data_IF_450524437685
#
_entry.id   IF_450524437685
#
_cell.length_a   1.000
_cell.length_b   1.000
_cell.length_c   1.000
_cell.angle_alpha   90.00
_cell.angle_beta   90.00
_cell.angle_gamma   90.00
#
_symmetry.space_group_name_H-M   'P 1'
#
loop_
_entity.id
_entity.type
_entity.pdbx_description
1 polymer ?
#
# COMPACT_ATOMS: atom_id res chain seq x y z
N UNK A 1 20.80 12.32 -24.08
CA UNK A 1 20.02 12.17 -22.61
C UNK A 1 18.63 11.22 -22.99
N UNK A 2 18.31 10.30 -23.33
CA UNK A 2 16.65 10.05 -23.48
C UNK A 2 16.46 8.72 -22.72
N UNK A 3 16.42 8.45 -21.58
CA UNK A 3 16.55 7.03 -20.50
C UNK A 3 14.62 7.89 -19.65
N UNK A 4 14.47 9.20 -19.64
CA UNK A 4 13.65 9.30 -18.73
C UNK A 4 12.28 9.16 -19.06
N UNK A 5 11.68 9.08 -20.15
CA UNK A 5 10.16 9.08 -20.41
C UNK A 5 9.45 7.64 -20.27
N UNK A 6 10.12 6.66 -20.88
CA UNK A 6 9.59 4.99 -20.31
C UNK A 6 9.27 4.83 -19.01
N UNK A 7 9.83 5.50 -18.20
CA UNK A 7 9.33 5.14 -16.25
C UNK A 7 8.37 5.85 -16.27
N UNK A 8 7.77 6.87 -16.83
CA UNK A 8 6.60 7.48 -16.46
C UNK A 8 5.24 6.59 -17.00
N UNK A 9 5.86 5.72 -18.13
CA UNK A 9 4.07 5.70 -19.04
C UNK A 9 4.31 3.81 -18.08
N UNK A 10 3.28 3.24 -18.14
CA UNK A 10 3.19 1.71 -17.35
C UNK A 10 3.97 1.26 -18.36
N UNK A 11 4.64 -0.13 -17.67
CA UNK A 11 5.02 -1.01 -18.85
C UNK A 11 5.19 -1.35 -19.73
N UNK A 12 5.64 -1.38 -20.80
CA UNK A 12 5.23 -2.48 -22.64
C UNK A 12 4.61 -2.85 -21.92
N UNK A 13 5.05 -4.38 -21.03
CA UNK A 13 3.96 -5.23 -20.44
C UNK A 13 2.48 -5.10 -20.41
N UNK A 14 2.37 -4.06 -19.54
CA UNK A 14 0.85 -3.73 -19.08
C UNK A 14 0.08 -2.80 -20.74
N UNK A 15 1.06 -2.26 -21.24
CA UNK A 15 0.66 -1.71 -22.33
C UNK A 15 0.10 -2.79 -23.55
N UNK A 16 0.36 -3.89 -23.67
CA UNK A 16 0.48 -4.92 -24.68
C UNK A 16 -1.17 -6.01 -23.65
N UNK A 17 -0.85 -6.10 -22.57
CA UNK A 17 -2.43 -6.49 -22.07
C UNK A 17 -3.19 -5.23 -21.86
N UNK A 18 -3.70 -4.45 -21.66
CA UNK A 18 -4.63 -3.35 -22.07
C UNK A 18 -5.24 -3.57 -23.33
N UNK A 19 -4.13 -3.61 -24.77
CA UNK A 19 -4.59 -3.67 -25.77
C UNK A 19 -5.30 -5.30 -26.31
N UNK A 20 -4.80 -6.36 -25.20
CA UNK A 20 -5.85 -7.26 -25.32
C UNK A 20 -6.62 -7.66 -24.61
N UNK A 21 -6.81 -6.88 -23.76
CA UNK A 21 -8.70 -7.23 -22.69
C UNK A 21 -9.29 -6.08 -23.69
N UNK A 22 -8.77 -5.15 -24.62
CA UNK A 22 -9.94 -4.50 -25.63
C UNK A 22 -10.32 -5.37 -26.47
N UNK A 23 -9.37 -6.37 -27.13
CA UNK A 23 -10.53 -7.75 -27.94
C UNK A 23 -11.36 -8.23 -27.48
N UNK A 24 -11.11 -8.58 -26.76
CA UNK A 24 -11.63 -9.88 -26.10
C UNK A 24 -13.06 -10.12 -24.91
N UNK A 25 -13.53 -8.63 -24.44
CA UNK A 25 -14.85 -8.15 -23.60
C UNK A 25 -15.90 -7.57 -24.32
N UNK A 26 -16.44 -8.41 -25.18
CA UNK A 26 -17.86 -8.11 -24.96
C UNK A 26 -18.68 -9.11 -24.00
N UNK A 27 -19.11 -8.22 -22.76
CA UNK A 27 -19.44 -9.22 -21.45
C UNK A 27 -18.94 -9.56 -20.62
N UNK A 28 -18.60 -8.35 -19.87
CA UNK A 28 -18.68 -8.48 -18.05
C UNK A 28 -18.62 -7.19 -17.31
N UNK A 29 -19.89 -6.76 -16.88
CA UNK A 29 -19.87 -6.04 -15.44
C UNK A 29 -18.89 -6.06 -14.51
N UNK A 30 -18.33 -4.74 -14.11
CA UNK A 30 -17.17 -5.25 -13.25
C UNK A 30 -17.53 -3.69 -13.08
N UNK A 31 -17.57 -3.48 -11.83
CA UNK A 31 -17.58 -2.46 -10.48
C UNK A 31 -16.36 -2.10 -10.69
N UNK A 32 -15.39 -2.05 -11.08
CA UNK A 32 -14.10 -1.11 -11.64
C UNK A 32 -14.56 0.11 -11.49
N UNK A 33 -14.54 1.11 -10.43
CA UNK A 33 -14.53 2.26 -10.28
C UNK A 33 -13.08 2.88 -11.17
N UNK A 34 -13.03 2.68 -12.38
CA UNK A 34 -12.02 3.46 -13.03
C UNK A 34 -11.51 4.69 -12.65
N UNK A 35 -10.30 4.55 -12.32
CA UNK A 35 -9.84 6.00 -11.77
C UNK A 35 -8.73 6.34 -13.44
N UNK A 36 -10.17 6.68 -14.28
CA UNK A 36 -10.03 7.51 -15.06
C UNK A 36 -10.52 8.71 -14.51
N UNK A 37 -9.51 9.58 -14.84
CA UNK A 37 -9.10 10.85 -14.64
C UNK A 37 -10.46 11.46 -15.26
N UNK A 38 -11.54 12.25 -13.85
CA UNK A 38 -12.63 12.83 -14.87
C UNK A 38 -12.23 13.84 -15.60
N UNK A 39 -11.59 13.95 -16.70
CA UNK A 39 -11.39 15.39 -17.55
C UNK A 39 -12.84 15.12 -17.89
N UNK A 40 -13.41 15.92 -16.84
CA UNK A 40 -15.28 16.35 -17.58
C UNK A 40 -15.03 17.16 -19.02
N UNK A 41 -14.98 16.62 -19.66
CA UNK A 41 -14.94 17.01 -21.54
C UNK A 41 -14.19 18.52 -21.92
N UNK A 42 -13.07 18.52 -20.78
CA UNK A 42 -12.36 20.10 -21.09
C UNK A 42 -10.86 19.57 -22.34
N UNK A 43 -11.39 19.93 -23.31
CA UNK A 43 -10.21 19.87 -24.33
C UNK A 43 -8.89 20.40 -23.93
N UNK A 44 -8.34 19.37 -24.15
CA UNK A 44 -6.59 19.73 -23.39
C UNK A 44 -6.39 21.15 -24.10
N UNK A 45 -6.32 21.30 -24.73
CA UNK A 45 -6.29 22.27 -25.99
C UNK A 45 -6.66 23.92 -25.12
N UNK A 46 -8.10 23.82 -24.14
CA UNK A 46 -8.36 24.90 -23.49
C UNK A 46 -7.37 25.27 -22.11
N UNK A 47 -7.02 24.01 -21.74
CA UNK A 47 -5.83 24.05 -20.61
C UNK A 47 -5.00 24.61 -20.62
N UNK A 48 -4.31 25.33 -21.46
CA UNK A 48 -3.06 26.39 -21.94
C UNK A 48 -3.62 27.14 -22.20
N UNK A 49 -4.50 28.07 -22.54
CA UNK A 49 -5.26 29.30 -23.40
C UNK A 49 -5.16 30.38 -22.40
N UNK A 50 -5.46 29.64 -21.14
CA UNK A 50 -5.01 31.01 -19.52
C UNK A 50 -4.32 30.60 -17.99
N UNK A 51 -3.87 31.43 -17.71
CA UNK A 51 -2.60 30.89 -16.82
C UNK A 51 -3.35 30.48 -15.66
N UNK A 52 -5.04 31.05 -15.07
CA UNK A 52 -5.63 30.51 -14.18
C UNK A 52 -6.39 29.47 -14.85
N UNK A 53 -6.45 29.15 -15.43
CA UNK A 53 -7.20 27.52 -15.86
C UNK A 53 -5.72 26.45 -15.76
N UNK A 54 -5.01 26.50 -16.31
CA UNK A 54 -3.66 25.87 -15.68
C UNK A 54 -3.28 25.66 -14.66
N UNK A 55 -3.35 26.77 -13.38
CA UNK A 55 -3.11 27.06 -12.21
C UNK A 55 -4.10 26.00 -11.53
N UNK A 56 -5.61 26.06 -11.52
CA UNK A 56 -6.64 25.22 -11.20
C UNK A 56 -6.49 23.46 -11.79
N UNK A 57 -6.41 23.16 -12.91
CA UNK A 57 -6.55 22.37 -13.35
C UNK A 57 -5.19 21.15 -13.00
N UNK A 58 -3.73 21.91 -12.46
CA UNK A 58 -2.46 21.68 -11.44
C UNK A 58 -3.48 21.45 -10.04
N UNK A 59 -3.63 22.21 -9.25
CA UNK A 59 -4.18 22.18 -8.59
C UNK A 59 -4.99 20.68 -7.56
N UNK A 60 -5.95 20.33 -9.09
CA UNK A 60 -6.91 19.60 -9.01
C UNK A 60 -6.44 18.09 -9.45
N UNK A 61 -5.35 18.32 -10.40
CA UNK A 61 -4.74 16.77 -10.33
C UNK A 61 -4.28 16.04 -9.09
N UNK A 62 -2.85 17.40 -8.77
CA UNK A 62 -2.14 16.68 -7.34
C UNK A 62 -3.41 16.34 -6.15
N UNK A 63 -4.48 17.02 -6.13
CA UNK A 63 -5.59 16.53 -5.10
C UNK A 63 -6.03 15.09 -5.25
N UNK A 64 -6.04 14.90 -6.83
CA UNK A 64 -6.60 13.65 -7.44
C UNK A 64 -5.47 12.34 -6.77
N UNK A 65 -4.05 12.99 -7.28
CA UNK A 65 -3.34 11.84 -6.96
C UNK A 65 -3.15 11.60 -5.69
N UNK A 66 -3.11 12.65 -4.89
CA UNK A 66 -2.74 12.34 -3.56
C UNK A 66 -4.23 11.45 -2.69
N UNK A 67 -5.34 11.65 -3.13
CA UNK A 67 -6.42 10.60 -2.91
C UNK A 67 -6.37 9.70 -3.53
N UNK A 68 -6.00 9.10 -4.46
CA UNK A 68 -5.45 7.85 -4.87
C UNK A 68 -4.80 7.41 -3.85
N UNK A 69 -3.22 7.50 -4.08
CA UNK A 69 -2.30 7.51 -3.19
C UNK A 69 -2.75 7.24 -1.64
N UNK A 70 -3.88 7.99 -1.14
CA UNK A 70 -4.01 7.49 0.40
C UNK A 70 -4.83 6.36 0.47
N UNK A 71 -5.92 5.84 -0.56
CA UNK A 71 -6.76 4.67 -0.91
C UNK A 71 -5.74 3.82 -0.83
N UNK A 72 -4.28 4.17 -1.62
CA UNK A 72 -3.38 2.67 -1.71
C UNK A 72 -2.84 2.32 -0.86
N UNK A 73 -2.62 3.73 0.08
CA UNK A 73 -1.93 3.31 1.63
C UNK A 73 -2.53 2.69 2.41
N UNK A 74 -3.98 2.68 2.88
CA UNK A 74 -5.12 2.17 3.31
C UNK A 74 -5.00 0.83 2.90
N UNK A 75 -4.66 0.74 1.82
CA UNK A 75 -4.88 -1.14 1.00
C UNK A 75 -3.99 -1.55 1.80
N UNK A 76 -2.84 -1.06 1.96
CA UNK A 76 -1.35 -1.44 2.27
C UNK A 76 -1.41 -1.90 4.08
N UNK A 77 -1.71 -0.88 5.00
CA UNK A 77 -2.16 -0.99 6.21
C UNK A 77 -2.95 -2.02 6.50
N UNK A 78 -4.44 -2.07 5.85
CA UNK A 78 -4.88 -3.41 5.81
C UNK A 78 -4.13 -4.29 5.62
N UNK A 79 -3.91 -4.40 4.81
CA UNK A 79 -2.83 -5.97 4.06
C UNK A 79 -2.10 -6.66 5.49
N UNK A 80 -1.07 -5.27 6.11
CA UNK A 80 -0.48 -5.58 6.90
C UNK A 80 -1.21 -6.03 8.62
N UNK A 81 -2.17 -5.53 8.52
CA UNK A 81 -3.25 -6.30 9.70
C UNK A 81 -3.77 -7.52 9.46
N UNK A 82 -3.92 -7.77 8.29
CA UNK A 82 -4.09 -9.44 8.08
C UNK A 82 -3.16 -10.21 8.09
N UNK A 83 -2.26 -9.58 8.00
CA UNK A 83 -0.48 -10.36 7.76
C UNK A 83 -0.13 -10.83 9.38
N UNK A 84 -0.38 -9.37 10.33
CA UNK A 84 -0.19 -9.56 11.62
C UNK A 84 -1.32 -10.61 12.44
N UNK A 85 -2.44 -10.40 12.15
CA UNK A 85 -3.16 -11.61 12.66
C UNK A 85 -3.44 -12.77 12.37
N UNK A 86 -2.53 -12.98 11.05
CA UNK A 86 -2.34 -14.38 10.99
C UNK A 86 -1.23 -14.98 11.45
N UNK A 87 -0.46 -14.34 11.74
CA UNK A 87 1.24 -14.20 12.29
C UNK A 87 1.10 -14.66 13.75
N UNK A 88 -0.15 -14.22 14.37
CA UNK A 88 -0.12 -14.24 15.61
C UNK A 88 -1.36 -15.60 15.64
N UNK A 89 -1.69 -15.83 15.01
CA UNK A 89 -2.82 -16.84 15.29
C UNK A 89 -1.52 -18.59 14.78
N UNK A 90 -0.43 -17.82 13.84
CA UNK A 90 0.19 -19.36 13.77
C UNK A 90 0.83 -19.53 14.86
N UNK A 91 1.79 -18.56 15.38
CA UNK A 91 2.41 -18.74 16.32
C UNK A 91 1.63 -19.28 17.71
N UNK A 92 0.13 -18.74 17.84
CA UNK A 92 -0.26 -19.51 18.75
C UNK A 92 -1.05 -20.66 18.80
N UNK A 93 -0.92 -21.42 17.37
CA UNK A 93 -1.39 -22.73 17.19
C UNK A 93 0.10 -23.31 17.46
N UNK A 94 1.03 -22.73 16.84
CA UNK A 94 2.35 -23.71 17.26
C UNK A 94 2.69 -24.06 18.33
N UNK A 95 2.43 -22.69 19.36
CA UNK A 95 3.05 -22.82 20.77
C UNK A 95 2.01 -23.91 21.60
N UNK A 96 0.50 -23.73 21.32
CA UNK A 96 -0.44 -24.61 21.85
C UNK A 96 -0.35 -25.87 21.77
N UNK A 97 0.21 -26.38 20.17
CA UNK A 97 0.63 -28.08 19.68
C UNK A 97 2.27 -27.89 20.92
N UNK A 98 3.45 -27.17 21.15
CA UNK A 98 4.02 -27.84 21.97
C UNK A 98 3.50 -27.55 23.53
N UNK A 99 2.84 -27.10 23.59
CA UNK A 99 2.73 -26.70 25.37
C UNK A 99 1.73 -28.05 25.05
N UNK A 100 0.77 -28.70 24.53
CA UNK A 100 0.40 -30.46 24.78
C UNK A 100 1.32 -31.30 24.30
N UNK A 101 2.11 -31.20 23.53
CA UNK A 101 3.42 -32.12 23.56
C UNK A 101 4.30 -32.38 24.81
N UNK A 102 4.26 -31.14 25.35
CA UNK A 102 5.22 -30.86 26.59
C UNK A 102 4.32 -31.72 27.53
N UNK A 103 2.96 -31.53 27.97
CA UNK A 103 2.29 -32.16 28.65
C UNK A 103 2.31 -34.09 28.75
N UNK A 104 2.01 -34.31 27.20
CA UNK A 104 2.22 -35.81 26.67
C UNK A 104 3.97 -36.46 27.40
N UNK A 105 4.61 -35.83 26.88
CA UNK A 105 6.19 -36.29 27.35
C UNK A 105 6.30 -36.09 29.05
N UNK A 106 5.61 -34.86 29.51
CA UNK A 106 5.68 -34.99 31.21
C UNK A 106 4.93 -36.30 31.86
N UNK A 107 3.96 -36.85 31.31
CA UNK A 107 3.30 -37.92 31.71
C UNK A 107 3.42 -39.49 31.14
N UNK A 108 4.66 -39.56 30.41
CA UNK A 108 5.62 -40.27 29.99
C UNK A 108 6.93 -40.41 30.67
N UNK A 109 7.24 -39.60 31.66
CA UNK A 109 8.36 -39.74 31.83
C UNK A 109 10.00 -39.40 31.48
N UNK A 110 9.52 -39.08 30.17
CA UNK A 110 10.34 -38.92 29.14
C UNK A 110 10.94 -36.83 29.28
N UNK A 111 11.52 -36.51 30.39
CA UNK A 111 11.80 -35.18 30.83
C UNK A 111 12.96 -34.62 29.91
N UNK A 112 14.06 -35.78 29.23
CA UNK A 112 15.31 -35.62 28.52
C UNK A 112 14.60 -34.85 27.53
N UNK A 113 13.58 -34.59 26.96
CA UNK A 113 13.42 -34.14 25.74
C UNK A 113 12.39 -32.44 25.89
N UNK A 114 12.40 -32.38 27.25
CA UNK A 114 12.08 -30.91 27.62
C UNK A 114 13.11 -29.79 27.16
N UNK A 115 14.37 -29.73 27.09
CA UNK A 115 15.40 -28.88 26.77
C UNK A 115 15.00 -28.32 25.30
N UNK A 116 14.93 -29.77 24.47
CA UNK A 116 14.78 -28.92 22.85
C UNK A 116 13.09 -28.27 22.70
N UNK A 117 12.13 -28.82 23.42
CA UNK A 117 10.98 -28.36 23.42
C UNK A 117 10.86 -26.85 23.60
N UNK A 118 11.40 -26.41 24.90
CA UNK A 118 12.06 -25.15 25.03
C UNK A 118 12.78 -24.40 24.18
N UNK A 119 13.42 -24.73 23.41
CA UNK A 119 14.35 -23.79 22.24
C UNK A 119 13.26 -23.80 21.16
N UNK A 120 12.18 -24.64 21.06
CA UNK A 120 11.42 -24.66 19.90
C UNK A 120 10.15 -23.60 20.28
N UNK A 121 10.20 -23.33 21.54
CA UNK A 121 9.30 -22.22 21.68
C UNK A 121 9.79 -21.14 21.69
N UNK A 122 11.17 -21.17 22.43
CA UNK A 122 12.03 -19.68 22.01
C UNK A 122 12.18 -19.08 20.65
N UNK A 123 12.50 -20.00 19.52
CA UNK A 123 12.41 -19.99 18.20
C UNK A 123 11.04 -19.42 17.79
N UNK A 124 9.95 -19.87 18.13
CA UNK A 124 8.64 -19.56 17.84
C UNK A 124 8.54 -18.35 18.06
N UNK A 125 8.69 -17.48 19.14
CA UNK A 125 8.86 -16.09 19.90
C UNK A 125 9.45 -15.43 19.25
N UNK A 126 11.05 -15.87 19.19
CA UNK A 126 12.27 -14.91 18.47
C UNK A 126 11.25 -14.51 16.93
N UNK A 127 11.26 -15.30 16.04
CA UNK A 127 10.44 -15.34 15.07
C UNK A 127 9.03 -14.41 14.99
N UNK A 128 8.20 -14.73 15.57
CA UNK A 128 7.03 -13.85 16.18
C UNK A 128 7.47 -12.10 16.21
N UNK A 129 8.07 -11.86 16.89
CA UNK A 129 8.84 -10.64 17.47
C UNK A 129 9.14 -10.12 15.97
N UNK A 130 10.45 -10.60 15.43
CA UNK A 130 11.00 -9.98 14.32
C UNK A 130 9.94 -9.69 13.41
N UNK A 131 9.02 -10.59 12.90
CA UNK A 131 8.26 -10.27 12.05
C UNK A 131 7.12 -9.38 12.47
N UNK A 132 6.98 -9.38 13.46
CA UNK A 132 5.90 -8.01 14.59
C UNK A 132 6.89 -6.49 14.27
N UNK A 133 7.85 -6.55 14.66
CA UNK A 133 8.79 -5.28 14.43
C UNK A 133 8.68 -5.01 12.88
N UNK A 134 9.17 -5.86 11.63
CA UNK A 134 8.85 -5.53 10.59
C UNK A 134 7.88 -5.24 10.19
N UNK A 135 6.74 -5.24 10.20
CA UNK A 135 5.46 -4.58 10.27
C UNK A 135 5.39 -3.80 10.70
N UNK A 136 5.87 -3.30 12.05
CA UNK A 136 5.61 -1.97 12.59
C UNK A 136 6.62 -1.22 12.07
N UNK A 137 7.09 -1.55 11.91
CA UNK A 137 8.48 -0.58 10.29
C UNK A 137 8.09 0.02 9.67
N UNK A 138 7.21 -0.67 8.65
CA UNK A 138 6.30 -1.00 7.57
C UNK A 138 5.21 0.17 8.06
N UNK A 139 4.28 -0.40 9.08
CA UNK A 139 3.15 0.96 9.21
C UNK A 139 3.73 2.33 10.03
N UNK A 140 4.98 2.87 10.23
CA UNK A 140 5.83 3.78 10.95
C UNK A 140 6.48 4.30 9.10
N UNK A 141 6.97 3.87 8.33
CA UNK A 141 7.06 3.99 6.95
C UNK A 141 5.79 4.90 6.16
N UNK A 142 4.98 3.81 5.95
CA UNK A 142 3.70 4.61 5.23
C UNK A 142 2.89 5.71 6.15
N UNK A 143 2.86 5.96 7.34
CA UNK A 143 2.35 6.78 8.27
C UNK A 143 3.27 8.38 7.84
N UNK A 144 4.29 7.76 8.11
CA UNK A 144 5.41 8.85 7.58
C UNK A 144 5.28 9.52 5.73
N UNK A 145 4.60 8.82 4.75
CA UNK A 145 4.48 8.78 3.30
C UNK A 145 3.25 9.50 3.71
N UNK A 146 2.56 9.05 4.53
CA UNK A 146 1.07 10.14 4.43
C UNK A 146 1.29 11.73 4.81
N UNK A 147 1.80 11.70 5.64
CA UNK A 147 2.29 13.10 6.17
C UNK A 147 2.82 13.64 5.09
N UNK A 148 3.97 13.32 4.19
CA UNK A 148 4.88 14.27 3.30
C UNK A 148 3.39 14.10 2.35
N UNK A 149 2.35 13.41 2.07
CA UNK A 149 1.14 13.89 1.22
C UNK A 149 0.80 14.89 2.01
N UNK A 150 0.20 14.89 2.74
CA UNK A 150 -0.28 15.93 3.66
C UNK A 150 0.32 17.40 3.28
N UNK A 151 1.68 17.67 3.57
CA UNK A 151 2.30 18.65 3.04
C UNK A 151 3.06 19.19 1.86
N UNK A 152 2.66 18.11 0.83
CA UNK A 152 2.70 18.55 -0.36
C UNK A 152 1.34 19.26 -0.85
N UNK A 153 0.29 18.36 -0.26
CA UNK A 153 -1.04 19.36 -0.67
C UNK A 153 -0.99 20.97 -0.05
N UNK A 154 -0.30 20.97 1.15
CA UNK A 154 -0.59 22.34 1.94
C UNK A 154 0.37 23.57 0.63
N UNK A 155 1.40 22.75 0.24
CA UNK A 155 2.35 23.39 -0.16
C UNK A 155 1.71 23.80 -1.72
N UNK A 156 1.35 23.37 -2.15
CA UNK A 156 0.35 22.90 -3.46
C UNK A 156 -0.75 24.33 -3.31
N UNK A 157 -1.47 24.63 -2.14
CA UNK A 157 -2.58 25.80 -1.63
C UNK A 157 -1.91 26.79 -1.09
N UNK A 158 -0.43 26.67 -0.62
CA UNK A 158 0.07 28.27 -0.32
C UNK A 158 0.38 28.84 -2.12
N UNK A 159 1.30 27.92 -2.93
CA UNK A 159 1.10 28.22 -4.14
C UNK A 159 0.34 29.02 -5.05
N UNK A 160 -1.09 28.52 -4.84
CA UNK A 160 -2.02 28.59 -5.32
C UNK A 160 -2.84 30.52 -5.02
N UNK A 161 -2.45 30.21 -3.82
CA UNK A 161 -3.02 31.53 -3.04
C UNK A 161 -1.75 32.61 -2.95
N UNK A 162 -0.85 32.42 -3.31
CA UNK A 162 0.55 33.33 -3.67
C UNK A 162 -0.11 33.76 -5.17
N UNK A 163 -0.34 32.95 -6.16
CA UNK A 163 -0.88 33.07 -7.51
C UNK A 163 -2.05 34.63 -7.38
N UNK A 164 -2.88 33.99 -6.73
CA UNK A 164 -4.41 34.94 -6.34
C UNK A 164 -4.02 36.51 -6.09
N UNK A 165 -2.83 36.34 -5.34
CA UNK A 165 -2.71 37.50 -4.98
C UNK A 165 -1.62 38.61 -5.52
N UNK A 166 -0.76 37.53 -6.53
CA UNK A 166 -0.04 38.68 -7.48
C UNK A 166 -1.03 39.44 -8.89
N UNK A 167 -2.32 39.18 -8.84
CA UNK A 167 -3.08 39.36 -9.88
C UNK A 167 -3.83 40.80 -9.49
#
# INVERSE_FOLDING_TARGET
EDESFRQVLPSESHRKELKRKQSDDSFMQDDGKNCQLSLGDVSMSSLFVGGDTFSKFTADMVRQMMKEEELRAQHQAAMLRIRETALKKKAETELSWLRQQKRHLRDKGADDVHPQIKKKEKIVLRELHEKQDEIRRLQEANLQTSRERQNVLKQQEAIAKAHQKKV
#
